data_IF_102983879197
#
_entry.id   IF_102983879197
#
_cell.length_a   1.000
_cell.length_b   1.000
_cell.length_c   1.000
_cell.angle_alpha   90.00
_cell.angle_beta   90.00
_cell.angle_gamma   90.00
#
_symmetry.space_group_name_H-M   'P 1'
#
loop_
_entity.id
_entity.type
_entity.pdbx_description
1 polymer ?
#
# COMPACT_ATOMS: atom_id res chain seq x y z
N UNK A 1 5.18 -7.38 -0.74
CA UNK A 1 4.97 -7.20 0.75
C UNK A 1 5.32 -6.30 1.00
N UNK A 2 5.25 -5.29 2.27
CA UNK A 2 5.28 -3.70 2.59
C UNK A 2 6.81 -3.43 3.40
N UNK A 3 7.84 -3.33 2.86
CA UNK A 3 9.15 -3.25 3.23
C UNK A 3 9.45 -2.93 4.55
N UNK A 4 10.11 -3.70 5.40
CA UNK A 4 10.21 -3.33 7.36
C UNK A 4 11.68 -3.57 7.68
N UNK A 5 12.88 -3.55 6.68
CA UNK A 5 14.00 -3.74 7.08
C UNK A 5 14.55 -2.72 7.67
N UNK A 6 14.36 -1.48 6.62
CA UNK A 6 14.65 -0.49 7.35
C UNK A 6 14.36 -0.05 8.01
N UNK A 7 14.94 1.14 8.81
CA UNK A 7 14.31 2.64 9.67
C UNK A 7 13.54 3.07 9.37
N UNK A 8 13.85 3.54 7.84
CA UNK A 8 13.50 4.52 7.01
C UNK A 8 11.85 3.62 6.66
N UNK A 9 12.03 2.71 6.08
CA UNK A 9 10.78 1.87 5.78
C UNK A 9 9.19 1.82 6.60
N UNK A 10 10.25 1.56 7.92
CA UNK A 10 9.03 1.97 9.04
C UNK A 10 8.25 3.42 9.29
N UNK A 11 9.88 4.17 9.31
CA UNK A 11 9.22 5.72 9.33
C UNK A 11 7.97 5.87 8.20
N UNK A 12 8.22 5.51 7.23
CA UNK A 12 7.54 5.97 5.96
C UNK A 12 6.02 5.30 5.89
N UNK A 13 5.65 4.16 6.27
CA UNK A 13 4.60 3.82 6.99
C UNK A 13 3.93 4.34 7.83
N UNK A 14 4.52 4.78 9.04
CA UNK A 14 4.03 5.28 10.14
C UNK A 14 3.54 7.53 9.58
N UNK A 15 4.26 7.25 8.21
CA UNK A 15 3.93 9.18 7.68
C UNK A 15 2.61 8.49 6.81
N UNK A 16 2.63 7.63 6.56
CA UNK A 16 1.16 7.12 5.72
C UNK A 16 -0.18 7.00 6.60
N UNK A 17 0.29 6.09 7.61
CA UNK A 17 -0.87 6.20 8.64
C UNK A 17 -1.43 7.48 9.13
N UNK A 18 -0.17 8.53 9.13
CA UNK A 18 -0.58 9.57 10.11
C UNK A 18 -1.33 10.66 8.88
N UNK A 19 -1.02 10.53 7.46
CA UNK A 19 -1.05 11.23 6.85
C UNK A 19 -2.67 11.64 6.82
N UNK A 20 -3.66 10.05 6.93
CA UNK A 20 -5.04 10.46 6.63
C UNK A 20 -5.76 11.75 8.07
N UNK A 21 -5.44 11.94 9.04
CA UNK A 21 -5.74 13.07 9.37
C UNK A 21 -4.86 13.95 9.38
N UNK A 22 -3.39 13.93 9.44
CA UNK A 22 -2.79 14.88 10.00
C UNK A 22 -2.43 16.35 8.89
N UNK A 23 -2.58 14.93 7.09
CA UNK A 23 -2.29 15.97 6.25
C UNK A 23 -2.92 16.90 5.81
N UNK A 24 -4.39 16.81 6.55
CA UNK A 24 -5.48 18.01 6.52
C UNK A 24 -5.55 19.02 7.63
N UNK A 25 -5.19 18.49 8.68
CA UNK A 25 -5.14 19.21 10.37
C UNK A 25 -4.22 19.82 10.29
N UNK A 26 -2.45 18.90 10.34
CA UNK A 26 -1.62 19.43 11.18
C UNK A 26 -0.73 20.28 10.25
N UNK A 27 -0.75 21.10 10.61
CA UNK A 27 0.98 22.15 10.03
C UNK A 27 1.81 21.69 10.70
N UNK A 28 1.87 20.83 11.18
CA UNK A 28 3.55 20.15 11.72
C UNK A 28 3.72 18.85 10.30
N UNK A 29 2.46 18.58 9.73
CA UNK A 29 2.81 17.18 8.92
C UNK A 29 3.79 17.90 7.76
N UNK A 30 4.83 16.86 7.26
CA UNK A 30 5.53 17.35 6.41
C UNK A 30 6.27 15.71 6.10
N UNK A 31 6.03 15.39 4.63
CA UNK A 31 6.18 14.87 4.20
C UNK A 31 7.00 14.98 2.95
N UNK A 32 8.60 14.02 2.62
CA UNK A 32 9.52 14.62 1.36
C UNK A 32 8.72 13.73 -0.08
N UNK A 33 9.51 14.43 -0.60
CA UNK A 33 9.11 13.72 -2.61
C UNK A 33 9.37 12.68 -2.29
N UNK A 34 10.78 12.02 -2.03
CA UNK A 34 11.66 10.78 -1.78
C UNK A 34 10.43 9.98 -1.34
N UNK A 35 9.95 10.10 -0.05
CA UNK A 35 9.20 9.41 0.59
C UNK A 35 7.58 8.70 -0.05
N UNK A 36 7.31 10.19 -0.17
CA UNK A 36 5.83 10.06 -1.46
C UNK A 36 6.05 9.26 -2.36
N UNK A 37 7.50 8.89 -2.92
CA UNK A 37 7.33 8.20 -4.34
C UNK A 37 8.18 6.65 -3.63
N UNK A 38 8.30 6.60 -2.56
CA UNK A 38 8.72 5.50 -2.44
C UNK A 38 7.42 4.39 -1.81
N UNK A 39 6.35 5.36 -0.91
CA UNK A 39 5.15 4.94 -0.76
C UNK A 39 4.29 4.87 -1.66
N UNK A 40 4.41 5.30 -3.11
CA UNK A 40 3.92 5.04 -4.37
C UNK A 40 4.08 3.70 -4.68
N UNK A 41 5.16 3.66 -5.10
CA UNK A 41 5.70 1.96 -5.47
C UNK A 41 5.37 1.12 -4.89
N UNK A 42 5.73 1.08 -3.51
CA UNK A 42 4.66 0.01 -2.51
C UNK A 42 3.59 -0.37 -2.48
N UNK A 43 2.82 0.92 -2.84
CA UNK A 43 1.27 0.76 -3.10
C UNK A 43 0.97 0.37 -4.30
N UNK A 44 1.66 0.61 -5.33
CA UNK A 44 1.79 0.08 -6.79
C UNK A 44 2.02 -1.35 -6.40
N UNK A 45 2.99 -1.81 -6.09
CA UNK A 45 2.99 -3.52 -6.10
C UNK A 45 2.30 -4.56 -5.04
N UNK A 46 1.46 -3.71 -3.67
CA UNK A 46 0.05 -4.20 -3.30
C UNK A 46 -0.54 -4.52 -3.79
N UNK A 47 -0.86 -3.26 -4.42
CA UNK A 47 -2.40 -3.47 -5.51
C UNK A 47 -1.78 -4.24 -6.63
N UNK A 48 -1.34 -4.36 -7.24
CA UNK A 48 -0.95 -5.62 -8.65
C UNK A 48 -1.04 -7.03 -7.78
N UNK A 49 -0.18 -7.06 -6.58
CA UNK A 49 -0.60 -8.24 -5.74
C UNK A 49 -1.93 -8.80 -5.69
N UNK A 50 -2.32 -8.20 -4.72
CA UNK A 50 -3.96 -7.90 -4.58
C UNK A 50 -4.96 -8.34 -5.78
N UNK A 51 -4.47 -7.37 -6.54
CA UNK A 51 -5.18 -7.63 -8.20
C UNK A 51 -5.55 -9.09 -9.03
N UNK A 52 -4.18 -9.62 -9.06
CA UNK A 52 -3.21 -11.06 -9.12
C UNK A 52 -4.68 -11.87 -8.23
N UNK A 53 -4.26 -11.44 -6.88
CA UNK A 53 -4.83 -13.15 -5.99
C UNK A 53 -6.58 -13.03 -6.01
N UNK A 54 -7.29 -11.75 -6.13
CA UNK A 54 -8.55 -11.66 -6.68
C UNK A 54 -8.91 -12.08 -8.01
N UNK A 55 -8.27 -12.17 -8.87
CA UNK A 55 -8.58 -12.31 -10.29
C UNK A 55 -8.09 -13.99 -10.24
N UNK A 56 -7.06 -14.57 -9.51
CA UNK A 56 -7.30 -15.58 -9.36
C UNK A 56 -8.31 -16.67 -8.95
N UNK A 57 -8.96 -16.19 -7.56
CA UNK A 57 -9.86 -16.44 -7.02
C UNK A 57 -11.20 -16.77 -8.23
N UNK A 58 -10.61 -15.59 -8.38
CA UNK A 58 -12.68 -15.14 -9.35
C UNK A 58 -12.75 -16.27 -10.32
N UNK A 59 -11.27 -16.87 -10.79
CA UNK A 59 -11.03 -18.14 -11.61
C UNK A 59 -11.63 -19.70 -11.33
N UNK A 60 -11.05 -19.36 -9.85
CA UNK A 60 -11.56 -20.65 -9.13
C UNK A 60 -12.46 -20.89 -8.70
N UNK A 61 -13.51 -20.08 -8.19
CA UNK A 61 -14.94 -19.75 -8.47
C UNK A 61 -16.21 -20.33 -9.23
N UNK A 62 -15.57 -19.72 -10.75
CA UNK A 62 -15.84 -20.04 -11.39
C UNK A 62 -15.79 -21.20 -12.00
N UNK A 63 -14.77 -21.79 -11.85
CA UNK A 63 -14.76 -23.21 -12.28
C UNK A 63 -15.31 -24.15 -11.40
N UNK A 64 -15.40 -24.00 -10.27
CA UNK A 64 -16.27 -24.98 -9.40
C UNK A 64 -17.88 -24.23 -9.57
N UNK A 65 -18.46 -23.41 -10.15
CA UNK A 65 -19.65 -22.89 -10.54
C UNK A 65 -19.82 -23.69 -11.72
N UNK A 66 -18.71 -24.12 -13.25
CA UNK A 66 -19.50 -24.06 -14.13
C UNK A 66 -18.97 -25.69 -14.18
N UNK A 67 -18.38 -26.69 -13.19
CA UNK A 67 -18.26 -28.26 -12.98
C UNK A 67 -19.67 -28.61 -11.94
#
# INVERSE_FOLDING_TARGET
SWPREQRTDRRRFELLKRAYVEARYSAQYAITRDDLDALAAAIAQLRDTVETLCLERLRELKREADL
#
